data_IF_164601222002
#
_entry.id   IF_164601222002
#
_cell.length_a   1.000
_cell.length_b   1.000
_cell.length_c   1.000
_cell.angle_alpha   90.00
_cell.angle_beta   90.00
_cell.angle_gamma   90.00
#
_symmetry.space_group_name_H-M   'P 1'
#
loop_
_entity.id
_entity.type
_entity.pdbx_description
1 polymer ?
#
# COMPACT_ATOMS: atom_id res chain seq x y z
N UNK A 1 -8.54 11.91 29.90
CA UNK A 1 -7.42 11.11 29.25
C UNK A 1 -8.33 10.81 27.56
N UNK A 2 -9.29 9.99 27.45
CA UNK A 2 -9.63 10.01 26.07
C UNK A 2 -10.51 11.18 25.72
N UNK A 3 -10.88 12.44 26.38
CA UNK A 3 -11.12 13.41 26.19
C UNK A 3 -10.55 14.63 24.92
N UNK A 4 -9.42 14.45 25.57
CA UNK A 4 -8.22 15.16 25.28
C UNK A 4 -7.41 14.25 23.38
N UNK A 5 -7.84 13.08 23.55
CA UNK A 5 -7.20 12.23 22.79
C UNK A 5 -8.57 12.46 21.58
N UNK A 6 -9.40 12.47 21.60
CA UNK A 6 -10.95 13.09 20.98
C UNK A 6 -10.75 14.32 20.38
N UNK A 7 -10.65 14.84 21.29
CA UNK A 7 -9.95 16.47 21.08
C UNK A 7 -9.41 16.62 19.57
N UNK A 8 -8.04 16.15 19.57
CA UNK A 8 -6.78 15.22 18.58
C UNK A 8 -7.23 14.84 17.11
N UNK A 9 -8.28 13.80 17.76
CA UNK A 9 -8.82 13.37 16.66
C UNK A 9 -9.85 14.28 15.97
N UNK A 10 -10.97 15.00 16.62
CA UNK A 10 -11.70 15.91 15.67
C UNK A 10 -10.85 16.98 15.10
N UNK A 11 -9.70 17.17 15.67
CA UNK A 11 -8.87 18.48 15.24
C UNK A 11 -7.69 17.98 13.37
N UNK A 12 -7.33 16.68 14.19
CA UNK A 12 -7.22 16.01 12.56
C UNK A 12 -7.77 15.36 11.87
N UNK A 13 -9.01 15.07 11.89
CA UNK A 13 -10.06 14.59 10.78
C UNK A 13 -10.60 15.75 10.31
N UNK A 14 -10.81 17.04 10.62
CA UNK A 14 -11.21 17.85 9.98
C UNK A 14 -9.62 18.88 9.57
N UNK A 15 -8.65 18.58 9.61
CA UNK A 15 -7.75 19.46 9.36
C UNK A 15 -6.95 18.23 7.79
N UNK A 16 -7.34 17.17 8.15
CA UNK A 16 -6.23 16.20 7.61
C UNK A 16 -7.29 15.25 6.26
N UNK A 17 -8.59 15.30 6.51
CA UNK A 17 -9.44 14.70 5.78
C UNK A 17 -10.64 15.43 5.26
N UNK A 18 -10.50 16.60 5.93
CA UNK A 18 -11.71 17.73 5.44
C UNK A 18 -13.06 16.70 5.75
N UNK A 19 -12.92 16.30 6.64
CA UNK A 19 -14.68 15.34 7.25
C UNK A 19 -14.94 15.64 8.72
N UNK A 20 -15.86 15.96 9.05
CA UNK A 20 -16.79 15.98 10.29
C UNK A 20 -16.24 14.46 10.82
N UNK A 21 -16.04 14.74 12.40
CA UNK A 21 -15.73 13.60 13.29
C UNK A 21 -16.97 11.91 12.75
N UNK A 22 -18.13 12.55 12.06
CA UNK A 22 -19.31 11.97 12.22
C UNK A 22 -19.61 11.33 10.72
N UNK A 23 -18.44 11.24 9.40
CA UNK A 23 -18.14 11.33 8.65
C UNK A 23 -17.11 10.38 8.54
N UNK A 24 -16.71 9.70 9.33
CA UNK A 24 -14.78 8.73 9.18
C UNK A 24 -15.71 7.76 9.08
N UNK A 25 -15.59 6.53 8.83
CA UNK A 25 -15.48 5.29 8.86
C UNK A 25 -15.16 4.37 10.07
N UNK A 26 -15.50 3.49 10.11
CA UNK A 26 -14.35 2.87 11.19
C UNK A 26 -13.54 2.04 11.38
N UNK A 27 -12.72 2.08 10.14
CA UNK A 27 -11.43 2.04 9.81
C UNK A 27 -10.83 3.66 9.48
N UNK A 28 -11.18 4.40 9.01
CA UNK A 28 -10.28 5.82 9.28
C UNK A 28 -10.33 6.15 10.98
N UNK A 29 -11.45 5.83 11.69
CA UNK A 29 -10.95 6.25 13.17
C UNK A 29 -9.89 5.52 14.04
N UNK A 30 -9.74 4.17 13.54
CA UNK A 30 -9.07 3.07 14.27
C UNK A 30 -7.52 3.76 13.75
N UNK A 31 -7.32 3.91 12.54
CA UNK A 31 -6.14 4.34 12.12
C UNK A 31 -5.51 6.15 12.80
N UNK A 32 -6.50 6.66 12.67
CA UNK A 32 -6.03 8.06 13.59
C UNK A 32 -5.97 7.23 15.09
N UNK A 33 -6.72 6.79 15.85
CA UNK A 33 -6.56 6.33 17.22
C UNK A 33 -4.71 6.17 17.38
N UNK A 34 -4.52 5.05 16.18
CA UNK A 34 -3.26 4.25 16.10
C UNK A 34 -2.05 5.38 15.71
N UNK A 35 -2.43 5.94 14.69
CA UNK A 35 -1.49 7.43 14.88
C UNK A 35 -1.02 8.33 16.20
N UNK A 36 -2.26 8.56 16.45
CA UNK A 36 -1.73 9.24 18.06
C UNK A 36 -0.95 7.96 18.65
N UNK A 37 -1.69 6.79 19.12
CA UNK A 37 -0.97 5.54 20.06
C UNK A 37 0.64 5.27 19.60
N UNK A 38 1.19 5.75 18.39
CA UNK A 38 2.55 5.44 18.05
C UNK A 38 3.12 4.04 18.33
N UNK A 39 2.00 3.31 18.44
CA UNK A 39 2.17 1.83 17.90
C UNK A 39 3.09 1.04 16.64
N UNK A 40 4.06 0.76 16.40
CA UNK A 40 4.80 0.67 15.42
C UNK A 40 4.39 -0.74 14.85
N UNK A 41 3.40 -0.58 13.88
CA UNK A 41 2.25 -1.62 12.92
C UNK A 41 3.83 -2.39 12.41
N UNK A 42 4.65 -3.03 12.69
CA UNK A 42 5.38 -3.80 11.50
C UNK A 42 4.28 -5.22 11.18
N UNK A 43 3.40 -5.13 10.60
CA UNK A 43 2.21 -6.45 10.58
C UNK A 43 2.68 -6.56 9.12
N UNK A 44 2.62 -7.61 8.71
CA UNK A 44 3.06 -8.31 7.09
C UNK A 44 2.08 -8.79 7.07
N UNK A 45 1.01 -8.07 6.07
CA UNK A 45 -0.83 -8.52 5.83
C UNK A 45 -0.48 -9.88 4.99
N UNK A 46 1.11 -9.95 4.24
CA UNK A 46 1.19 -11.34 3.31
C UNK A 46 1.32 -12.49 4.08
N UNK A 47 2.03 -12.43 5.00
CA UNK A 47 2.13 -13.22 6.18
C UNK A 47 1.02 -13.90 6.86
N UNK A 48 0.33 -13.33 7.18
CA UNK A 48 -1.31 -13.78 7.89
C UNK A 48 -2.39 -14.46 6.75
N UNK A 49 -2.45 -13.73 5.04
CA UNK A 49 -2.89 -14.04 4.63
C UNK A 49 -2.53 -16.21 4.41
N UNK A 50 -1.37 -16.37 4.06
CA UNK A 50 -0.23 -17.62 3.60
C UNK A 50 -1.09 -18.76 4.83
N UNK A 51 -1.10 -18.25 6.03
CA UNK A 51 -1.25 -19.59 7.32
C UNK A 51 -3.22 -19.42 7.22
N UNK A 52 -3.65 -19.00 6.27
CA UNK A 52 -5.27 -19.37 6.66
C UNK A 52 -5.79 -20.26 5.48
N UNK A 53 -4.53 -20.80 4.23
CA UNK A 53 -4.72 -21.18 3.34
C UNK A 53 -5.12 -22.55 3.35
N UNK A 54 -6.64 -23.56 3.03
CA UNK A 54 -6.95 -24.73 3.26
C UNK A 54 -6.23 -25.96 2.23
N UNK A 55 -5.96 -27.13 2.30
CA UNK A 55 -5.24 -27.85 1.32
C UNK A 55 -5.67 -27.54 0.25
N UNK A 56 -6.76 -27.79 -0.40
CA UNK A 56 -7.32 -27.53 -1.51
C UNK A 56 -7.16 -26.02 -2.25
N UNK A 57 -6.87 -24.86 -1.68
CA UNK A 57 -6.56 -24.00 -2.17
C UNK A 57 -4.96 -23.75 -2.91
N UNK A 58 -4.31 -24.51 -1.88
CA UNK A 58 -2.75 -24.56 -1.99
C UNK A 58 -2.40 -25.50 -3.25
N UNK A 59 -3.19 -26.42 -3.30
CA UNK A 59 -3.37 -27.18 -4.49
C UNK A 59 -3.44 -27.01 -5.41
N UNK A 60 -4.72 -26.05 -5.71
CA UNK A 60 -5.14 -25.38 -6.97
C UNK A 60 -3.92 -24.06 -7.44
N UNK A 61 -3.60 -23.50 -6.33
CA UNK A 61 -2.44 -22.31 -6.50
C UNK A 61 -1.32 -23.23 -7.23
N UNK A 62 -0.98 -24.45 -6.69
CA UNK A 62 0.66 -25.24 -7.59
C UNK A 62 0.31 -25.54 -8.54
N UNK A 63 -1.27 -26.27 -8.92
CA UNK A 63 -1.41 -26.36 -10.42
C UNK A 63 -2.12 -24.95 -11.19
N UNK A 64 -2.15 -24.25 -10.78
CA UNK A 64 -2.36 -22.79 -11.79
C UNK A 64 -0.67 -22.50 -11.90
N UNK A 65 0.28 -22.56 -11.19
CA UNK A 65 1.42 -21.96 -11.05
C UNK A 65 2.40 -22.90 -12.08
N UNK A 66 2.04 -24.19 -11.70
CA UNK A 66 2.42 -25.59 -12.88
C UNK A 66 1.69 -25.09 -14.14
N UNK A 67 0.18 -25.09 -14.55
CA UNK A 67 -0.03 -24.85 -16.06
C UNK A 67 0.53 -23.50 -16.50
N UNK A 68 0.87 -22.96 -15.75
CA UNK A 68 0.90 -21.27 -16.50
C UNK A 68 3.10 -21.44 -16.75
N UNK A 69 3.34 -21.87 -16.51
CA UNK A 69 4.83 -22.67 -16.90
C UNK A 69 5.06 -22.54 -18.50
N UNK A 70 5.88 -21.82 -19.27
CA UNK A 70 6.26 -21.94 -19.87
C UNK A 70 6.84 -23.50 -20.76
N UNK A 71 7.92 -23.90 -19.05
CA UNK A 71 8.43 -25.44 -20.07
C UNK A 71 7.02 -26.45 -19.94
N UNK A 72 5.88 -26.01 -18.96
CA UNK A 72 4.56 -26.74 -19.08
C UNK A 72 4.41 -27.07 -20.44
N UNK A 73 4.09 -25.93 -20.90
CA UNK A 73 3.28 -25.84 -21.87
C UNK A 73 4.02 -26.19 -23.55
N UNK A 74 5.47 -26.08 -23.22
CA UNK A 74 6.34 -26.24 -24.29
C UNK A 74 6.32 -28.51 -24.13
N UNK A 75 6.18 -28.56 -23.13
CA UNK A 75 6.58 -30.42 -22.63
C UNK A 75 5.03 -31.22 -23.17
N UNK A 76 4.22 -30.31 -22.72
CA UNK A 76 2.76 -30.64 -23.54
C UNK A 76 2.76 -30.59 -25.05
N UNK A 77 3.38 -29.52 -25.22
CA UNK A 77 2.78 -29.40 -27.12
C UNK A 77 3.48 -30.45 -27.98
N UNK A 78 4.74 -30.96 -27.17
CA UNK A 78 5.90 -31.95 -27.11
C UNK A 78 5.00 -33.98 -27.30
N UNK A 79 4.58 -33.60 -25.92
CA UNK A 79 3.70 -34.71 -25.72
C UNK A 79 2.82 -35.36 -26.54
N UNK A 80 1.75 -34.13 -27.10
CA UNK A 80 0.38 -34.03 -28.33
C UNK A 80 1.03 -34.64 -29.27
N UNK A 81 2.42 -34.02 -29.53
CA UNK A 81 2.85 -34.46 -31.28
C UNK A 81 3.29 -35.64 -31.47
N UNK A 82 3.85 -35.85 -30.33
CA UNK A 82 4.17 -37.25 -29.96
C UNK A 82 2.90 -38.60 -30.18
N UNK A 83 2.24 -38.33 -29.37
CA UNK A 83 1.15 -38.82 -29.35
C UNK A 83 0.46 -39.06 -30.51
N UNK A 84 -0.12 -38.04 -30.97
CA UNK A 84 -0.66 -37.99 -32.81
C UNK A 84 0.80 -38.60 -33.39
N UNK A 85 2.04 -38.16 -33.70
CA UNK A 85 2.78 -39.29 -34.33
C UNK A 85 3.09 -40.33 -34.64
N UNK A 86 2.62 -41.29 -33.01
CA UNK A 86 3.03 -42.28 -32.67
C UNK A 86 1.40 -42.82 -33.57
N UNK A 87 0.52 -42.53 -33.21
CA UNK A 87 -0.82 -43.07 -33.53
C UNK A 87 -1.02 -43.12 -34.74
N UNK A 88 -0.57 -41.79 -35.43
CA UNK A 88 -0.60 -42.14 -37.09
C UNK A 88 0.45 -43.01 -37.42
N UNK A 89 1.56 -43.60 -37.32
CA UNK A 89 2.30 -44.46 -37.67
C UNK A 89 1.89 -45.75 -37.65
N UNK A 90 0.93 -46.23 -36.05
CA UNK A 90 0.51 -47.29 -36.07
C UNK A 90 -1.05 -47.56 -36.78
N UNK A 91 -1.25 -46.82 -37.81
CA UNK A 91 -2.59 -46.53 -38.98
C UNK A 91 -3.58 -47.59 -38.97
N UNK A 92 -3.45 -48.92 -39.04
CA UNK A 92 -4.29 -50.30 -38.99
C UNK A 92 -4.18 -50.78 -37.30
N UNK A 93 -3.38 -50.41 -36.48
CA UNK A 93 -3.61 -50.82 -35.00
C UNK A 93 -3.67 -49.48 -34.02
N UNK A 94 -4.07 -48.50 -34.51
CA UNK A 94 -4.14 -47.09 -33.98
C UNK A 94 -4.98 -46.76 -32.77
N UNK A 95 -4.41 -46.58 -31.86
CA UNK A 95 -5.62 -46.47 -30.47
C UNK A 95 -6.49 -45.42 -30.12
N UNK A 96 -5.76 -44.77 -31.23
CA UNK A 96 -6.73 -43.32 -31.21
C UNK A 96 -6.47 -42.23 -33.10
N UNK A 97 -7.20 -43.32 -33.80
CA UNK A 97 -7.18 -42.81 -35.56
C UNK A 97 -7.98 -41.28 -35.37
N UNK A 98 -7.32 -40.82 -36.45
CA UNK A 98 -7.65 -39.43 -37.55
C UNK A 98 -9.11 -39.79 -37.08
N UNK A 99 -10.38 -38.95 -36.68
CA UNK A 99 -9.49 -37.38 -35.92
C UNK A 99 -9.28 -37.48 -34.38
N UNK A 100 -8.39 -38.50 -34.32
CA UNK A 100 -8.06 -37.72 -32.99
C UNK A 100 -9.71 -37.86 -31.25
N UNK A 101 -10.48 -38.60 -31.17
CA UNK A 101 -11.42 -38.74 -30.78
C UNK A 101 -10.91 -38.66 -29.33
N UNK A 102 -10.39 -39.44 -28.75
CA UNK A 102 -9.82 -39.33 -27.56
C UNK A 102 -8.73 -38.57 -27.01
N UNK A 103 -7.56 -38.51 -27.76
CA UNK A 103 -7.47 -36.84 -27.48
C UNK A 103 -8.33 -35.47 -27.09
N UNK A 104 -9.22 -35.37 -28.18
CA UNK A 104 -10.07 -34.60 -28.20
C UNK A 104 -10.67 -33.99 -26.41
N UNK A 105 -11.80 -35.91 -26.37
CA UNK A 105 -11.99 -35.63 -24.99
C UNK A 105 -11.42 -35.49 -23.57
N UNK A 106 -10.17 -36.04 -24.15
CA UNK A 106 -9.47 -35.67 -22.56
C UNK A 106 -8.84 -34.13 -22.84
N UNK A 107 -8.49 -33.17 -23.67
CA UNK A 107 -8.31 -32.00 -23.64
C UNK A 107 -9.35 -31.23 -23.19
N UNK A 108 -10.53 -31.86 -24.05
CA UNK A 108 -12.02 -30.97 -23.33
C UNK A 108 -12.08 -31.06 -21.93
N UNK A 109 -12.22 -32.02 -21.52
CA UNK A 109 -11.83 -32.56 -19.93
C UNK A 109 -10.55 -31.79 -18.99
N UNK A 110 -9.74 -31.73 -19.40
CA UNK A 110 -8.78 -31.08 -18.76
C UNK A 110 -8.34 -29.25 -18.66
N UNK A 111 -9.64 -29.32 -19.97
CA UNK A 111 -9.68 -27.35 -20.62
C UNK A 111 -11.25 -26.79 -18.95
N UNK A 112 -12.30 -27.82 -19.51
CA UNK A 112 -13.23 -27.82 -18.59
C UNK A 112 -12.69 -27.05 -16.68
N UNK A 113 -11.76 -28.18 -16.07
CA UNK A 113 -11.72 -27.95 -14.64
C UNK A 113 -10.50 -26.79 -15.13
N UNK A 114 -9.86 -27.01 -15.54
CA UNK A 114 -8.64 -25.73 -15.48
C UNK A 114 -9.42 -24.24 -15.50
N UNK A 115 -10.25 -23.90 -16.30
CA UNK A 115 -11.24 -22.59 -15.90
C UNK A 115 -11.79 -22.33 -14.62
N UNK A 116 -11.87 -23.43 -13.98
CA UNK A 116 -12.64 -22.84 -12.50
C UNK A 116 -11.47 -22.82 -11.48
N UNK A 117 -10.49 -23.67 -12.09
CA UNK A 117 -9.31 -23.79 -10.95
C UNK A 117 -8.43 -22.15 -11.41
N UNK A 118 -8.22 -22.02 -12.10
CA UNK A 118 -7.35 -20.59 -12.80
C UNK A 118 -8.25 -19.53 -11.75
N UNK A 119 -9.67 -19.58 -12.05
CA UNK A 119 -10.85 -18.46 -11.59
C UNK A 119 -10.48 -18.59 -10.09
N UNK A 120 -10.74 -19.69 -9.56
CA UNK A 120 -10.41 -19.65 -7.83
C UNK A 120 -8.75 -18.89 -7.39
N UNK A 121 -7.69 -19.10 -8.42
CA UNK A 121 -6.79 -18.29 -7.82
C UNK A 121 -6.43 -17.24 -8.33
N UNK A 122 -7.38 -17.10 -9.46
CA UNK A 122 -7.56 -15.46 -9.42
C UNK A 122 -8.18 -14.77 -8.36
N UNK A 123 -9.21 -15.10 -7.98
CA UNK A 123 -10.15 -14.42 -7.21
C UNK A 123 -9.52 -15.05 -6.00
N UNK A 124 -8.79 -15.29 -5.24
CA UNK A 124 -7.70 -15.13 -4.35
C UNK A 124 -6.50 -14.41 -4.31
N UNK A 125 -5.93 -14.03 -5.31
CA UNK A 125 -4.80 -13.11 -5.48
C UNK A 125 -5.31 -11.43 -5.74
N UNK A 126 -6.78 -11.45 -5.99
CA UNK A 126 -7.15 -10.36 -6.15
C UNK A 126 -7.72 -10.01 -5.13
N UNK A 127 -8.04 -10.98 -3.92
CA UNK A 127 -8.62 -10.61 -2.32
C UNK A 127 -7.13 -10.43 -1.50
N UNK A 128 -6.42 -11.37 -1.90
CA UNK A 128 -4.67 -10.69 -1.16
C UNK A 128 -4.35 -8.90 -1.79
N UNK A 129 -4.00 -8.98 -3.18
CA UNK A 129 -4.30 -8.00 -3.59
C UNK A 129 -5.20 -6.23 -2.96
N UNK A 130 -6.23 -7.00 -2.77
CA UNK A 130 -6.79 -5.56 -2.14
C UNK A 130 -6.62 -5.81 -0.58
N UNK A 131 -6.71 -6.37 0.05
CA UNK A 131 -6.04 -6.60 1.42
C UNK A 131 -4.83 -5.87 1.66
N UNK A 132 -3.72 -5.79 0.76
CA UNK A 132 -1.86 -5.17 0.51
C UNK A 132 -2.14 -3.72 0.40
N UNK A 133 -3.25 -3.17 -1.15
CA UNK A 133 -3.74 -1.99 -1.05
C UNK A 133 -4.69 -1.25 -0.67
N UNK A 134 -5.52 -1.67 0.59
CA UNK A 134 -6.03 -1.64 1.44
C UNK A 134 -4.74 -0.82 2.94
N UNK A 135 -3.66 -2.01 3.02
CA UNK A 135 -2.53 -1.86 4.00
C UNK A 135 -1.65 -0.70 3.95
N UNK A 136 -1.32 -0.59 2.50
CA UNK A 136 -0.53 0.81 1.94
C UNK A 136 -1.16 1.89 1.96
N UNK A 137 -2.49 1.67 1.89
CA UNK A 137 -3.62 3.23 1.77
C UNK A 137 -3.25 4.16 2.99
N UNK A 138 -3.45 2.90 4.56
CA UNK A 138 -3.30 3.30 5.76
C UNK A 138 -2.16 3.75 5.92
N UNK A 139 -1.18 2.87 5.45
CA UNK A 139 0.36 3.40 5.69
C UNK A 139 0.53 4.86 5.19
N UNK A 140 0.28 4.79 4.21
CA UNK A 140 0.35 6.18 3.60
C UNK A 140 0.22 7.45 3.93
N UNK A 141 -1.87 7.49 4.34
CA UNK A 141 -2.31 8.47 5.04
C UNK A 141 -1.62 8.71 6.28
N UNK A 142 -0.96 7.83 7.16
CA UNK A 142 -0.14 7.83 8.78
C UNK A 142 0.84 8.64 8.16
N UNK A 143 1.80 8.11 7.06
CA UNK A 143 2.79 8.91 6.67
C UNK A 143 2.86 10.55 6.30
N UNK A 144 1.53 10.50 5.63
CA UNK A 144 1.09 12.13 5.42
C UNK A 144 1.06 12.60 6.49
N UNK A 145 0.12 12.46 8.23
CA UNK A 145 -0.26 12.83 8.84
C UNK A 145 1.02 12.83 9.42
N UNK A 146 2.03 12.28 9.58
CA UNK A 146 2.98 12.46 9.92
C UNK A 146 4.14 13.55 10.53
N UNK A 147 4.08 14.17 8.28
CA UNK A 147 4.57 14.79 7.77
C UNK A 147 4.55 16.02 8.17
N UNK A 148 2.58 16.32 7.67
CA UNK A 148 2.05 17.46 8.16
C UNK A 148 2.18 17.80 9.57
N UNK A 149 2.42 16.97 10.98
CA UNK A 149 2.72 17.39 12.22
C UNK A 149 4.48 17.39 12.84
N UNK A 150 5.31 17.28 11.36
CA UNK A 150 6.47 17.28 11.25
C UNK A 150 6.47 19.18 10.87
N UNK A 151 6.18 19.10 9.55
CA UNK A 151 6.24 20.74 8.88
C UNK A 151 5.47 22.01 10.00
N UNK A 152 4.27 21.48 10.87
CA UNK A 152 4.05 22.65 11.95
C UNK A 152 4.89 22.75 12.38
N UNK A 153 5.36 21.85 13.37
CA UNK A 153 6.44 21.98 14.34
C UNK A 153 7.71 22.68 13.68
N UNK A 154 8.09 22.70 12.08
CA UNK A 154 9.39 23.48 12.10
C UNK A 154 8.67 24.81 11.61
N UNK A 155 7.33 25.11 11.42
CA UNK A 155 6.77 26.23 11.37
C UNK A 155 6.81 26.88 12.44
N UNK A 156 6.47 26.71 13.56
CA UNK A 156 6.56 26.94 15.02
C UNK A 156 7.79 27.38 15.55
N UNK A 157 9.21 26.25 15.40
CA UNK A 157 10.38 26.95 15.65
C UNK A 157 10.90 28.05 15.14
N UNK A 158 10.67 28.19 13.18
CA UNK A 158 11.04 29.13 12.41
C UNK A 158 10.61 30.35 12.79
N UNK A 159 9.25 30.02 13.18
CA UNK A 159 8.70 31.64 14.02
C UNK A 159 8.71 32.00 15.17
N UNK A 160 9.14 31.22 16.19
CA UNK A 160 10.07 31.24 17.58
C UNK A 160 11.41 32.20 16.81
N UNK A 161 11.99 31.06 16.40
CA UNK A 161 13.67 31.75 15.84
C UNK A 161 13.21 33.21 15.45
N UNK A 162 12.42 33.71 14.42
CA UNK A 162 12.06 34.78 13.89
C UNK A 162 11.41 35.52 14.69
N UNK A 163 10.86 36.05 15.51
CA UNK A 163 10.97 36.58 16.60
C UNK A 163 11.46 37.10 18.20
N UNK A 164 12.72 36.13 18.02
CA UNK A 164 13.85 35.99 18.50
C UNK A 164 14.87 37.23 17.85
N UNK A 165 14.78 36.85 16.85
CA UNK A 165 15.69 37.78 15.52
C UNK A 165 15.28 39.02 15.74
N UNK A 166 14.14 39.42 15.53
CA UNK A 166 13.31 40.92 15.27
C UNK A 166 13.51 41.39 16.83
N UNK A 167 13.54 40.91 17.90
CA UNK A 167 13.86 41.45 19.41
C UNK A 167 15.05 41.93 19.47
N UNK A 168 16.48 40.95 18.74
CA UNK A 168 17.78 41.68 19.22
C UNK A 168 17.98 42.73 18.37
N UNK A 169 16.61 42.80 17.00
CA UNK A 169 17.53 44.17 16.01
C UNK A 169 16.59 45.37 16.28
N UNK A 170 15.72 45.11 17.36
CA UNK A 170 15.21 46.32 17.84
C UNK A 170 15.78 46.51 19.18
N UNK A 171 16.33 45.82 20.11
CA UNK A 171 17.68 46.28 20.57
C UNK A 171 18.83 46.51 20.45
N UNK A 172 18.87 46.31 19.22
CA UNK A 172 20.17 47.61 18.54
C UNK A 172 20.05 48.31 17.98
N UNK A 173 18.53 48.77 17.43
CA UNK A 173 17.98 49.92 16.84
C UNK A 173 18.27 51.20 18.06
N UNK A 174 17.06 50.94 19.58
CA UNK A 174 17.68 51.55 20.69
C UNK A 174 18.73 51.71 20.71
N UNK A 175 19.87 50.73 20.81
CA UNK A 175 20.87 51.50 21.16
C UNK A 175 21.39 52.16 20.07
N UNK A 176 21.25 51.95 19.36
CA UNK A 176 21.64 53.60 18.58
C UNK A 176 21.50 54.41 18.08
N UNK A 177 20.10 54.42 18.21
CA UNK A 177 19.37 55.86 18.61
C UNK A 177 19.64 56.51 19.53
N UNK A 178 19.96 55.46 21.12
CA UNK A 178 20.83 56.67 22.14
C UNK A 178 21.86 57.18 21.94
N UNK A 179 22.59 56.33 21.14
CA UNK A 179 24.39 56.73 20.74
C UNK A 179 24.54 58.09 20.03
N UNK A 180 23.21 57.82 19.20
CA UNK A 180 22.96 58.87 18.14
C UNK A 180 22.08 60.31 18.82
N UNK A 181 21.18 60.24 20.00
CA UNK A 181 20.86 61.08 20.82
C UNK A 181 21.85 61.80 21.57
N UNK A 182 23.02 60.63 22.34
CA UNK A 182 24.08 61.52 23.10
C UNK A 182 25.22 61.95 22.25
N UNK A 183 25.39 61.81 21.20
CA UNK A 183 25.98 62.46 20.16
C UNK A 183 25.83 63.83 19.72
N UNK A 184 24.12 64.20 19.38
CA UNK A 184 23.47 65.17 19.56
C UNK A 184 23.08 66.20 20.52
N UNK A 185 23.70 65.95 21.91
CA UNK A 185 23.33 66.30 22.94
C UNK A 185 23.85 67.86 22.77
N UNK A 186 23.36 69.25 23.48
CA UNK A 186 22.67 69.96 23.16
C UNK A 186 23.81 70.76 22.50
N UNK A 187 24.35 71.24 21.40
CA UNK A 187 24.60 72.36 20.49
C UNK A 187 23.61 73.24 20.60
N UNK A 188 23.85 74.74 21.38
CA UNK A 188 22.85 75.86 21.58
C UNK A 188 21.99 76.19 22.49
N UNK A 189 22.42 76.25 23.03
CA UNK A 189 22.01 77.20 24.48
C UNK A 189 23.08 78.01 24.71
N UNK A 190 23.69 79.31 24.25
CA UNK A 190 23.90 80.48 24.48
C UNK A 190 23.37 81.60 23.84
#
# INVERSE_FOLDING_TARGET
MSDDINAKLIHAADRYLGKNQDALTPQERAILEQAIGKRTLSRDPTAEYDDKLTLGQRLADAVAAFGGSWNFIIGFAVALALWAGANLLLAGRAFDPYPFIFLNLMLSMLAAIQAPVIMMSQNRQAAKDREVSAHDYEVNLKAEIEIMALHEKVDQMRNAELRELIGKQQEQIDLLTKLVESRLGPAESR
#
